data_IF_377405821441
#
_entry.id   IF_377405821441
#
_cell.length_a   1.000
_cell.length_b   1.000
_cell.length_c   1.000
_cell.angle_alpha   90.00
_cell.angle_beta   90.00
_cell.angle_gamma   90.00
#
_symmetry.space_group_name_H-M   'P 1'
#
loop_
_entity.id
_entity.type
_entity.pdbx_description
1 polymer ?
#
# COMPACT_ATOMS: atom_id res chain seq x y z
N UNK A 1 -17.48 -9.57 12.05
CA UNK A 1 -16.75 -10.46 11.82
C UNK A 1 -16.65 -10.49 9.91
N UNK A 2 -15.40 -9.70 9.61
CA UNK A 2 -15.66 -9.87 8.21
C UNK A 2 -15.02 -10.94 8.15
N UNK A 3 -16.11 -11.28 6.88
CA UNK A 3 -16.38 -12.19 6.07
C UNK A 3 -15.54 -13.00 5.25
N UNK A 4 -14.33 -14.26 5.99
CA UNK A 4 -13.80 -14.45 5.23
C UNK A 4 -12.84 -14.47 3.86
N UNK A 5 -13.62 -14.49 2.87
CA UNK A 5 -13.48 -14.33 1.34
C UNK A 5 -13.07 -12.64 1.26
N UNK A 6 -13.65 -11.87 1.93
CA UNK A 6 -12.69 -10.12 1.84
C UNK A 6 -11.40 -10.24 2.42
N UNK A 7 -11.24 -10.87 3.24
CA UNK A 7 -10.18 -10.79 3.93
C UNK A 7 -8.70 -11.51 3.34
N UNK A 8 -8.72 -11.94 2.62
CA UNK A 8 -8.36 -12.83 1.18
C UNK A 8 -7.92 -11.86 0.09
N UNK A 9 -8.77 -11.15 -0.26
CA UNK A 9 -8.88 -10.44 -1.57
C UNK A 9 -8.19 -9.10 -1.43
N UNK A 10 -8.19 -8.75 0.25
CA UNK A 10 -7.62 -7.50 0.41
C UNK A 10 -6.28 -7.73 0.83
N UNK A 11 -6.06 -9.06 1.39
CA UNK A 11 -4.41 -9.63 1.25
C UNK A 11 -3.57 -9.61 0.07
N UNK A 12 -4.19 -10.22 -0.97
CA UNK A 12 -3.65 -10.41 -2.12
C UNK A 12 -3.56 -9.03 -2.98
N UNK A 13 -4.93 -7.92 -3.02
CA UNK A 13 -3.99 -6.82 -3.53
C UNK A 13 -3.34 -6.15 -2.46
N UNK A 14 -3.05 -6.63 -1.35
CA UNK A 14 -1.74 -5.68 -1.06
C UNK A 14 -0.10 -6.06 -1.14
N UNK A 15 -0.06 -7.69 -1.21
CA UNK A 15 0.71 -8.70 -1.83
C UNK A 15 1.40 -7.80 -3.08
N UNK A 16 -0.02 -8.05 -4.30
CA UNK A 16 0.45 -7.80 -5.42
C UNK A 16 1.10 -6.42 -5.63
N UNK A 17 0.55 -5.30 -4.65
CA UNK A 17 1.19 -3.76 -4.63
C UNK A 17 2.75 -4.02 -4.34
N UNK A 18 2.94 -4.49 -3.33
CA UNK A 18 3.82 -4.51 -2.36
C UNK A 18 5.20 -5.35 -3.18
N UNK A 19 4.57 -6.24 -4.29
CA UNK A 19 5.54 -7.11 -5.01
C UNK A 19 5.82 -5.86 -6.18
N UNK A 20 5.06 -5.31 -6.69
CA UNK A 20 5.73 -4.37 -7.76
C UNK A 20 6.01 -2.91 -7.41
N UNK A 21 6.09 -2.90 -5.53
CA UNK A 21 6.88 -2.24 -5.53
C UNK A 21 7.90 -2.33 -4.90
N UNK A 22 8.46 -3.63 -5.37
CA UNK A 22 10.11 -4.52 -4.57
C UNK A 22 10.27 -4.73 -3.24
N UNK A 23 8.76 -4.56 -2.31
CA UNK A 23 8.80 -4.67 -0.61
C UNK A 23 8.71 -5.81 -0.75
N UNK A 24 9.73 -6.58 0.29
CA UNK A 24 9.37 -7.61 1.36
C UNK A 24 7.91 -7.32 1.84
N UNK A 25 6.82 -8.49 1.91
CA UNK A 25 5.81 -8.09 2.73
C UNK A 25 6.23 -8.60 4.26
N UNK A 26 7.35 -9.42 5.08
CA UNK A 26 7.69 -9.41 6.67
C UNK A 26 8.31 -8.14 6.92
N UNK A 27 9.23 -7.70 6.16
CA UNK A 27 9.60 -6.73 6.52
C UNK A 27 8.46 -5.41 6.21
N UNK A 28 7.68 -5.23 5.19
CA UNK A 28 6.50 -4.37 5.43
C UNK A 28 5.99 -4.33 6.71
N UNK A 29 5.04 -5.34 7.04
CA UNK A 29 4.32 -5.89 8.22
C UNK A 29 5.33 -5.60 9.71
N UNK A 30 6.21 -5.94 9.63
CA UNK A 30 7.60 -5.62 10.74
C UNK A 30 7.03 -4.09 10.97
N UNK A 31 7.93 -3.36 10.04
CA UNK A 31 7.72 -2.11 9.90
C UNK A 31 6.62 -0.99 10.32
N UNK A 32 5.07 -1.58 9.16
CA UNK A 32 4.09 -1.18 9.87
C UNK A 32 3.86 -1.37 11.49
N UNK A 33 4.11 -2.29 12.15
CA UNK A 33 3.94 -3.02 13.72
C UNK A 33 4.90 -1.68 14.12
N UNK A 34 6.17 -1.19 14.13
CA UNK A 34 7.16 -0.38 14.31
C UNK A 34 6.41 0.96 14.39
N UNK A 35 5.45 1.37 13.67
CA UNK A 35 4.50 2.85 13.08
C UNK A 35 5.53 3.65 12.52
N UNK A 36 6.37 3.09 11.86
CA UNK A 36 7.60 3.61 10.88
C UNK A 36 6.76 4.49 9.47
N UNK A 37 6.87 5.95 9.29
CA UNK A 37 5.88 6.41 8.66
C UNK A 37 5.97 6.30 7.02
N UNK A 38 6.99 5.25 6.34
CA UNK A 38 6.58 5.31 5.18
C UNK A 38 5.55 4.05 4.91
N UNK A 39 5.78 2.68 5.97
CA UNK A 39 4.92 1.98 5.42
C UNK A 39 3.67 2.40 6.40
N UNK A 40 3.26 3.22 7.66
CA UNK A 40 1.91 3.97 7.35
C UNK A 40 1.09 4.51 6.28
N UNK A 41 2.23 5.25 5.98
CA UNK A 41 1.84 6.35 4.92
C UNK A 41 1.23 5.32 3.45
N UNK A 42 2.55 4.39 3.44
CA UNK A 42 2.12 3.54 2.19
C UNK A 42 0.89 2.69 2.63
N UNK A 43 0.16 2.40 3.82
CA UNK A 43 -0.82 1.27 3.96
C UNK A 43 -1.68 1.68 3.96
N UNK A 44 -2.17 3.17 4.51
CA UNK A 44 -3.15 4.02 4.79
C UNK A 44 -3.68 4.38 2.92
N UNK A 45 -2.75 4.87 2.08
CA UNK A 45 -2.71 4.73 0.92
C UNK A 45 -3.41 3.61 -0.10
N UNK A 46 -2.99 2.08 0.75
CA UNK A 46 -3.21 0.53 -0.36
C UNK A 46 -4.87 0.76 0.23
N UNK A 47 -4.68 0.79 1.56
CA UNK A 47 -6.26 0.75 2.59
C UNK A 47 -7.40 1.43 1.58
N UNK A 48 -6.91 3.11 1.42
CA UNK A 48 -7.84 3.96 0.81
C UNK A 48 -8.41 3.24 -0.77
N UNK A 49 -7.25 2.86 -1.84
CA UNK A 49 -7.62 2.60 -2.98
C UNK A 49 -7.92 1.18 -3.00
N UNK A 50 -8.15 0.12 -2.04
CA UNK A 50 -9.06 -0.64 -1.96
C UNK A 50 -10.25 -0.31 -2.07
N UNK A 51 -10.90 0.03 -0.63
CA UNK A 51 -11.86 0.52 -0.09
C UNK A 51 -12.78 1.59 -1.23
N UNK A 52 -11.65 2.04 -2.21
CA UNK A 52 -12.40 2.66 -4.00
C UNK A 52 -12.41 1.58 -4.78
N UNK A 53 -12.42 0.39 -4.78
CA UNK A 53 -12.56 -0.84 -5.86
C UNK A 53 -11.59 -0.68 -6.83
N UNK A 54 -10.19 0.19 -6.84
CA UNK A 54 -9.18 0.60 -7.46
C UNK A 54 -8.42 -0.98 -8.04
N UNK A 55 -8.20 -1.21 -9.28
CA UNK A 55 -7.67 -2.44 -9.22
C UNK A 55 -6.36 -2.57 -9.24
N UNK A 56 -5.06 -3.26 -8.83
CA UNK A 56 -3.77 -3.08 -8.88
C UNK A 56 -3.08 -2.53 -9.79
N UNK A 57 -3.29 -2.71 -10.61
CA UNK A 57 -2.68 -1.79 -11.84
C UNK A 57 -2.73 0.11 -11.72
N UNK A 58 -4.26 0.61 -11.43
CA UNK A 58 -4.41 1.72 -11.02
C UNK A 58 -3.70 2.16 -9.48
N UNK A 59 -4.15 1.22 -8.66
CA UNK A 59 -3.73 1.04 -7.26
C UNK A 59 -1.80 1.76 -7.42
N UNK A 60 -0.93 0.93 -8.10
CA UNK A 60 0.21 0.72 -8.41
C UNK A 60 0.43 2.21 -8.99
N UNK A 61 -0.12 2.71 -9.97
CA UNK A 61 0.00 3.96 -11.10
C UNK A 61 -0.38 4.90 -9.44
N UNK A 62 -1.02 5.31 -9.26
CA UNK A 62 -1.03 6.09 -8.37
C UNK A 62 -0.37 6.65 -6.90
N UNK A 63 0.30 5.30 -6.34
CA UNK A 63 1.46 5.12 -5.84
C UNK A 63 2.46 5.26 -6.12
N UNK A 64 2.87 5.27 -7.28
CA UNK A 64 3.71 5.71 -7.61
C UNK A 64 3.88 7.32 -7.73
N UNK A 65 2.60 7.78 -8.22
CA UNK A 65 2.40 9.67 -8.42
C UNK A 65 2.49 9.94 -7.21
N UNK A 66 1.73 9.65 -6.17
CA UNK A 66 1.90 9.82 -4.80
C UNK A 66 3.20 9.88 -3.99
N UNK A 67 4.11 9.20 -4.47
CA UNK A 67 5.59 8.83 -4.23
C UNK A 67 6.11 10.04 -4.53
N UNK A 68 6.40 10.03 -6.24
CA UNK A 68 7.19 11.62 -6.90
C UNK A 68 6.82 12.49 -6.39
N UNK A 69 5.47 12.73 -6.04
CA UNK A 69 4.41 14.06 -5.14
C UNK A 69 5.37 14.47 -3.99
N UNK A 70 5.34 13.34 -3.28
CA UNK A 70 6.13 13.85 -1.70
C UNK A 70 7.65 13.75 -1.84
N UNK A 71 8.70 12.62 -2.67
CA UNK A 71 10.09 13.34 -3.13
C UNK A 71 10.03 14.53 -3.74
N UNK A 72 9.75 15.12 -4.64
CA UNK A 72 9.64 16.26 -5.77
C UNK A 72 9.28 17.37 -4.49
N UNK A 73 8.08 17.37 -3.72
CA UNK A 73 7.96 18.46 -2.44
C UNK A 73 9.39 18.47 -1.36
N UNK A 74 9.83 16.93 -0.84
CA UNK A 74 10.50 17.24 -0.06
C UNK A 74 11.81 18.04 -0.07
N UNK A 75 11.75 18.85 -0.98
CA UNK A 75 13.14 19.42 -1.59
C UNK A 75 13.10 21.17 -1.24
N UNK A 76 11.98 21.43 -0.40
CA UNK A 76 12.02 22.82 0.41
C UNK A 76 12.28 22.87 1.73
#
# INVERSE_FOLDING_TARGET
MESYPLYLIKNKFISEILEALHIKADEFVYNLGQHNPYEIILYTWIHKLYGKGKSVDEAIQLIYKARNILFLNSKL
#
